data_IF_177534318747
#
_entry.id   IF_177534318747
#
_cell.length_a   1.000
_cell.length_b   1.000
_cell.length_c   1.000
_cell.angle_alpha   90.00
_cell.angle_beta   90.00
_cell.angle_gamma   90.00
#
_symmetry.space_group_name_H-M   'P 1'
#
loop_
_entity.id
_entity.type
_entity.pdbx_description
1 polymer ?
#
# COMPACT_ATOMS: atom_id res chain seq x y z
N UNK A 1 1.27 35.16 16.17
CA UNK A 1 1.30 34.75 14.54
C UNK A 1 2.01 32.86 14.54
N UNK A 2 1.31 31.77 14.68
CA UNK A 2 1.81 30.75 15.00
C UNK A 2 2.12 30.20 13.48
N UNK A 3 3.03 29.57 13.25
CA UNK A 3 4.04 28.36 12.32
C UNK A 3 4.97 28.70 11.42
N UNK A 4 6.43 28.97 12.33
CA UNK A 4 7.60 28.30 11.84
C UNK A 4 8.07 27.16 12.29
N UNK A 5 7.33 26.42 13.58
CA UNK A 5 8.05 25.58 14.14
C UNK A 5 7.25 24.12 13.46
N UNK A 6 6.60 23.76 12.80
CA UNK A 6 6.47 22.93 12.39
C UNK A 6 7.43 23.09 10.59
N UNK A 7 7.91 23.93 10.13
CA UNK A 7 8.84 23.64 9.15
C UNK A 7 10.18 22.99 9.31
N UNK A 8 10.36 23.08 10.69
CA UNK A 8 12.31 22.88 10.71
C UNK A 8 12.16 21.62 11.69
N UNK A 9 10.92 20.87 11.94
CA UNK A 9 10.97 19.75 12.46
C UNK A 9 11.23 18.33 11.34
N UNK A 10 10.12 18.86 10.14
CA UNK A 10 9.94 18.45 9.10
C UNK A 10 11.54 18.14 8.11
N UNK A 11 12.38 19.21 8.19
CA UNK A 11 13.26 19.18 7.66
C UNK A 11 14.81 18.35 8.34
N UNK A 12 14.63 18.83 9.92
CA UNK A 12 15.29 17.70 10.61
C UNK A 12 15.00 16.11 10.64
N UNK A 13 13.90 15.61 10.17
CA UNK A 13 14.37 14.59 9.33
C UNK A 13 14.86 13.99 8.41
N UNK A 14 15.37 15.50 7.49
CA UNK A 14 15.98 14.77 6.20
C UNK A 14 17.13 15.12 6.51
N UNK A 15 17.39 15.56 7.30
CA UNK A 15 19.13 15.43 7.30
C UNK A 15 20.14 14.69 8.49
N UNK A 16 19.24 13.62 8.68
CA UNK A 16 19.43 12.27 9.58
C UNK A 16 19.99 11.32 8.02
N UNK A 17 21.28 10.71 8.16
CA UNK A 17 21.23 9.54 7.04
C UNK A 17 20.79 8.91 7.19
N UNK A 18 19.30 8.95 7.50
CA UNK A 18 18.35 7.76 6.64
C UNK A 18 18.96 7.72 5.77
N UNK A 19 19.62 6.27 5.46
CA UNK A 19 19.56 5.61 3.50
C UNK A 19 18.68 5.92 3.26
N UNK A 20 17.74 6.74 2.38
CA UNK A 20 16.82 6.51 1.80
C UNK A 20 16.04 5.24 1.72
N UNK A 21 14.87 4.61 1.43
CA UNK A 21 15.00 3.12 1.40
C UNK A 21 14.56 3.06 0.04
N UNK A 22 15.37 2.25 -0.47
CA UNK A 22 15.49 1.77 -1.71
C UNK A 22 14.70 1.16 -2.76
N UNK A 23 13.62 1.98 -2.15
CA UNK A 23 12.37 1.95 -2.97
C UNK A 23 12.24 2.74 -3.93
N UNK A 24 12.02 2.56 -5.53
CA UNK A 24 11.93 3.32 -6.41
C UNK A 24 10.54 3.26 -6.75
N UNK A 25 10.15 4.40 -5.83
CA UNK A 25 8.33 4.89 -6.30
C UNK A 25 8.18 5.43 -7.90
N UNK A 26 8.81 4.73 -8.98
CA UNK A 26 8.66 5.09 -9.95
C UNK A 26 8.75 3.60 -10.68
N UNK A 27 8.71 2.33 -10.33
CA UNK A 27 8.38 1.10 -11.08
C UNK A 27 7.59 0.47 -9.78
N UNK A 28 6.16 0.78 -9.91
CA UNK A 28 5.13 -0.35 -9.28
C UNK A 28 5.11 -1.79 -9.93
N UNK A 29 6.11 -2.25 -9.22
CA UNK A 29 5.87 -3.69 -9.47
C UNK A 29 4.55 -4.56 -9.27
N UNK A 30 3.78 -3.84 -8.13
CA UNK A 30 2.26 -4.18 -8.14
C UNK A 30 1.56 -3.26 -8.09
N UNK A 31 -0.28 -3.62 -8.71
CA UNK A 31 -1.00 -2.70 -8.99
C UNK A 31 -2.54 -3.27 -7.46
N UNK A 32 -2.29 -2.03 -6.56
CA UNK A 32 -3.54 -2.74 -5.57
C UNK A 32 -4.93 -2.56 -5.77
N UNK A 33 -5.57 -3.19 -5.26
CA UNK A 33 -6.81 -3.34 -5.69
C UNK A 33 -7.52 -3.03 -3.78
N UNK A 34 -6.77 -3.50 -3.63
CA UNK A 34 -7.92 -4.08 -2.12
C UNK A 34 -6.71 -3.92 -1.52
N UNK A 35 -6.67 -3.91 0.02
CA UNK A 35 -5.69 -3.93 1.17
C UNK A 35 -6.71 -4.30 2.61
N UNK A 36 -6.61 -5.04 3.10
CA UNK A 36 -7.08 -5.15 4.91
C UNK A 36 -5.89 -5.71 5.57
N UNK A 37 -6.41 -5.06 7.19
CA UNK A 37 -5.83 -5.38 8.11
C UNK A 37 -6.17 -6.43 9.41
N UNK A 38 -5.59 -7.30 9.94
CA UNK A 38 -6.13 -8.60 10.87
C UNK A 38 -5.35 -8.18 11.87
N UNK A 39 -5.85 -7.91 13.35
CA UNK A 39 -4.92 -8.47 14.43
C UNK A 39 -5.39 -9.49 15.15
N UNK A 40 -4.37 -10.56 15.76
CA UNK A 40 -4.84 -11.89 16.09
C UNK A 40 -3.88 -12.05 17.18
N UNK A 41 -4.11 -12.18 18.60
CA UNK A 41 -3.25 -11.77 19.70
C UNK A 41 -2.16 -10.82 19.79
N UNK A 42 -1.17 -11.37 19.69
CA UNK A 42 0.57 -10.83 19.43
C UNK A 42 0.83 -10.34 17.99
N UNK A 43 -0.08 -10.54 16.73
CA UNK A 43 0.65 -10.73 15.47
C UNK A 43 -0.66 -10.04 14.85
N UNK A 44 0.00 -9.23 13.73
CA UNK A 44 -0.94 -8.14 13.08
C UNK A 44 -0.75 -8.67 11.86
N UNK A 45 -1.44 -9.44 10.76
CA UNK A 45 -1.57 -9.57 9.21
C UNK A 45 -2.12 -8.24 8.19
N UNK A 46 -1.46 -7.81 7.39
CA UNK A 46 -1.65 -7.17 6.23
C UNK A 46 -2.24 -8.03 5.38
N UNK A 47 -3.19 -8.27 4.51
CA UNK A 47 -3.66 -9.09 3.55
C UNK A 47 -3.81 -7.82 2.32
N UNK A 48 -3.28 -8.18 1.37
CA UNK A 48 -3.28 -7.35 -0.05
C UNK A 48 -3.83 -8.19 -1.50
N UNK A 49 -4.85 -7.38 -2.00
CA UNK A 49 -5.05 -8.01 -3.28
C UNK A 49 -4.51 -6.45 -4.65
N UNK A 50 -3.52 -8.00 -5.36
CA UNK A 50 -3.47 -7.12 -6.43
C UNK A 50 -2.69 -7.71 -7.59
N UNK A 51 -2.73 -6.83 -8.58
CA UNK A 51 -1.87 -7.08 -10.19
C UNK A 51 -0.59 -7.08 -10.25
N UNK A 52 0.26 -8.41 -10.04
CA UNK A 52 1.81 -8.52 -10.86
C UNK A 52 1.93 -7.55 -11.79
N UNK A 53 3.03 -6.71 -12.05
CA UNK A 53 3.53 -6.04 -13.17
C UNK A 53 4.25 -7.54 -13.67
N UNK A 54 3.85 -7.67 -15.47
CA UNK A 54 4.44 -8.13 -16.27
C UNK A 54 5.84 -7.68 -16.67
N UNK A 55 6.47 -8.32 -17.52
CA UNK A 55 7.55 -7.99 -19.06
C UNK A 55 6.66 -7.01 -19.25
N UNK A 56 7.18 -5.47 -19.35
CA UNK A 56 7.11 -4.51 -19.88
C UNK A 56 6.18 -3.36 -19.20
N UNK A 57 5.63 -2.37 -19.76
CA UNK A 57 4.67 -1.61 -18.74
C UNK A 57 2.91 -2.34 -18.91
N UNK A 58 3.29 -3.89 -18.42
CA UNK A 58 1.62 -4.42 -18.59
C UNK A 58 1.67 -5.15 -17.59
N UNK A 59 0.32 -5.25 -17.12
CA UNK A 59 -0.01 -6.26 -15.21
C UNK A 59 -0.67 -7.26 -15.91
N UNK A 60 -0.26 -8.02 -15.18
CA UNK A 60 -1.34 -9.29 -15.14
C UNK A 60 -2.76 -9.49 -14.48
N UNK A 61 -3.46 -9.88 -15.78
CA UNK A 61 -5.04 -9.92 -14.85
C UNK A 61 -5.33 -10.57 -14.69
N UNK A 62 -4.87 -11.44 -13.99
CA UNK A 62 -5.05 -12.36 -12.91
C UNK A 62 -4.42 -11.82 -11.23
N UNK A 63 -5.45 -11.08 -10.40
CA UNK A 63 -4.99 -10.70 -9.38
C UNK A 63 -4.64 -11.61 -8.28
N UNK A 64 -3.93 -11.58 -7.22
CA UNK A 64 -3.23 -12.30 -6.63
C UNK A 64 -3.30 -11.75 -4.85
N UNK A 65 -3.51 -12.36 -4.15
CA UNK A 65 -3.18 -12.56 -2.60
C UNK A 65 -1.99 -12.53 -2.21
N UNK A 66 -1.90 -11.54 -1.32
CA UNK A 66 -0.17 -11.55 -0.64
C UNK A 66 -0.70 -11.40 1.03
N UNK A 67 0.01 -12.27 1.35
CA UNK A 67 -0.35 -11.96 3.39
C UNK A 67 1.10 -10.96 3.99
N UNK A 68 1.38 -10.46 4.85
CA UNK A 68 2.09 -9.75 5.33
C UNK A 68 2.16 -10.19 7.11
N UNK A 69 3.01 -10.94 7.74
CA UNK A 69 3.10 -10.89 9.13
C UNK A 69 3.87 -9.98 9.95
N UNK A 70 3.72 -9.26 10.73
CA UNK A 70 4.01 -8.70 11.65
C UNK A 70 4.00 -8.73 13.43
N UNK A 71 4.77 -8.95 13.76
CA UNK A 71 4.87 -9.41 15.49
C UNK A 71 4.75 -7.83 16.07
N UNK A 72 5.12 -6.49 15.48
CA UNK A 72 4.80 -5.09 16.46
C UNK A 72 3.34 -4.80 15.54
N UNK A 73 2.91 -4.24 15.88
CA UNK A 73 1.37 -3.47 15.51
C UNK A 73 1.94 -2.67 14.98
N UNK A 74 2.19 -1.30 15.75
CA UNK A 74 3.04 -0.30 15.08
C UNK A 74 3.31 -0.51 13.71
N UNK A 75 4.35 -1.26 13.22
CA UNK A 75 5.17 -1.76 11.81
C UNK A 75 4.13 -1.77 10.89
N UNK A 76 3.35 -2.68 11.30
CA UNK A 76 1.77 -3.44 10.28
C UNK A 76 1.17 -1.69 10.13
N UNK A 77 0.75 -0.99 11.15
CA UNK A 77 -0.22 0.03 11.34
C UNK A 77 0.98 1.03 10.20
N UNK A 78 2.06 1.17 9.70
CA UNK A 78 2.83 1.96 8.68
C UNK A 78 2.61 1.23 7.91
N UNK A 79 2.98 0.01 7.61
CA UNK A 79 2.99 -0.28 6.23
C UNK A 79 1.30 -0.90 5.32
N UNK A 80 0.38 -0.97 6.40
CA UNK A 80 -0.90 -0.79 5.70
C UNK A 80 -1.31 0.70 5.53
N UNK A 81 -0.62 2.06 6.39
CA UNK A 81 -0.96 3.17 5.55
C UNK A 81 -0.05 3.12 4.01
N UNK A 82 1.14 3.01 4.18
CA UNK A 82 1.86 3.30 3.42
C UNK A 82 1.37 2.94 1.89
N UNK A 83 0.26 1.34 1.89
CA UNK A 83 -0.45 0.55 1.00
C UNK A 83 -1.71 1.18 0.69
N UNK A 84 -2.13 1.81 1.69
CA UNK A 84 -3.56 3.09 1.38
C UNK A 84 -3.00 4.31 0.61
N UNK A 85 -1.98 4.72 1.22
CA UNK A 85 -1.36 5.67 -0.04
C UNK A 85 -0.98 5.46 -1.23
N UNK A 86 -0.23 4.43 -1.53
CA UNK A 86 -0.23 3.96 -2.76
C UNK A 86 -1.02 3.73 -3.53
N UNK A 87 -2.08 3.15 -2.80
CA UNK A 87 -3.27 2.65 -3.94
C UNK A 87 -4.05 4.14 -4.09
N UNK A 88 -3.84 5.04 -2.88
CA UNK A 88 -5.17 6.33 -3.61
C UNK A 88 -3.79 7.18 -4.61
N UNK A 89 -2.79 7.21 -4.74
CA UNK A 89 -2.29 7.39 -5.88
C UNK A 89 -2.40 6.70 -7.17
N UNK A 90 -2.06 5.58 -7.56
CA UNK A 90 -2.59 4.82 -8.25
C UNK A 90 -3.89 4.81 -8.55
N UNK A 91 -4.95 5.34 -8.09
CA UNK A 91 -6.62 5.16 -8.55
C UNK A 91 -6.78 7.08 -8.99
N UNK A 92 -5.74 7.45 -9.15
CA UNK A 92 -6.13 8.63 -9.64
C UNK A 92 -5.84 8.45 -11.24
N UNK A 93 -4.65 7.16 -11.79
CA UNK A 93 -4.99 7.21 -12.93
C UNK A 93 -6.39 6.85 -13.27
N UNK A 94 -7.13 6.97 -14.67
CA UNK A 94 -8.30 6.67 -14.89
C UNK A 94 -8.27 5.19 -15.43
N UNK A 95 -6.99 4.68 -15.92
CA UNK A 95 -6.82 2.94 -16.48
C UNK A 95 -7.13 2.11 -15.34
N UNK A 96 -6.73 2.66 -14.16
CA UNK A 96 -6.68 1.71 -12.72
C UNK A 96 -8.07 1.68 -12.59
N UNK A 97 -8.55 2.65 -12.81
CA UNK A 97 -10.25 3.09 -12.10
C UNK A 97 -11.06 2.14 -12.77
N UNK A 98 -11.25 2.04 -14.36
CA UNK A 98 -11.19 0.58 -15.10
C UNK A 98 -11.19 -0.30 -14.51
N UNK A 99 -9.77 -0.27 -14.13
CA UNK A 99 -9.29 -2.15 -13.64
C UNK A 99 -10.33 -2.72 -12.31
N UNK A 100 -9.95 -1.04 -11.02
CA UNK A 100 -11.10 -1.74 -10.20
C UNK A 100 -11.95 -1.27 -9.71
N UNK A 101 -12.90 -1.08 -11.06
CA UNK A 101 -14.57 -1.30 -11.49
C UNK A 101 -14.02 -2.67 -11.85
N UNK A 102 -13.73 -3.48 -12.86
CA UNK A 102 -13.54 -4.95 -13.27
C UNK A 102 -13.72 -6.04 -12.51
N UNK A 103 -12.44 -5.61 -11.26
CA UNK A 103 -12.82 -6.35 -10.25
C UNK A 103 -13.62 -6.38 -8.64
N UNK A 104 -14.70 -5.30 -8.84
CA UNK A 104 -15.49 -5.20 -7.76
C UNK A 104 -15.81 -6.13 -7.13
N UNK A 105 -16.03 -7.54 -7.36
CA UNK A 105 -16.85 -8.92 -7.36
C UNK A 105 -15.40 -9.28 -6.07
N UNK A 106 -13.92 -9.24 -6.82
CA UNK A 106 -13.14 -9.94 -6.27
C UNK A 106 -12.42 -9.56 -4.88
N UNK A 107 -13.04 -7.88 -5.29
CA UNK A 107 -12.59 -6.94 -3.64
C UNK A 107 -13.74 -7.05 -2.91
N UNK A 108 -14.92 -7.38 -3.55
CA UNK A 108 -15.65 -7.58 -2.13
C UNK A 108 -14.94 -8.69 -1.77
N UNK A 109 -15.35 -9.39 -2.17
CA UNK A 109 -15.07 -11.33 -1.44
C UNK A 109 -13.83 -10.94 -0.92
N UNK A 110 -13.02 -10.25 -1.20
CA UNK A 110 -11.18 -10.19 -0.18
C UNK A 110 -11.48 -9.91 0.77
N UNK A 111 -12.30 -8.37 0.58
CA UNK A 111 -13.03 -7.70 1.97
C UNK A 111 -13.81 -8.35 3.39
N UNK A 112 -14.64 -8.87 2.58
CA UNK A 112 -15.43 -10.24 3.30
C UNK A 112 -14.56 -11.09 4.06
N UNK A 113 -13.77 -11.67 3.31
CA UNK A 113 -12.47 -13.09 3.93
C UNK A 113 -11.34 -12.37 4.63
N UNK A 114 -11.31 -11.23 4.52
CA UNK A 114 -9.89 -10.41 5.44
C UNK A 114 -10.46 -9.58 6.48
N UNK A 115 -11.50 -9.92 6.87
CA UNK A 115 -11.80 -8.61 7.98
C UNK A 115 -11.52 -9.73 9.45
#
# INVERSE_FOLDING_TARGET
MFNKLKTNLAIKWLNQNIVAPKWSLNSTDKLYLAVSKKNTGKLTYVYTLGNMKTSGNQWNLKPTISVSTFNKRKEADIFYKTLLAIMELQHKNPGVQVMVSAYQNEIKSFKENTR
#
